data_IF_309731417077
#
_entry.id   IF_309731417077
#
_cell.length_a   1.000
_cell.length_b   1.000
_cell.length_c   1.000
_cell.angle_alpha   90.00
_cell.angle_beta   90.00
_cell.angle_gamma   90.00
#
_symmetry.space_group_name_H-M   'P 1'
#
loop_
_entity.id
_entity.type
_entity.pdbx_description
1 polymer ?
#
# COMPACT_ATOMS: atom_id res chain seq x y z
N UNK A 1 17.28 -25.95 3.77
CA UNK A 1 16.50 -25.21 4.47
C UNK A 1 15.74 -24.41 3.36
N UNK A 2 14.51 -24.05 3.08
CA UNK A 2 14.16 -22.94 2.31
C UNK A 2 14.19 -21.73 3.09
N UNK A 3 14.33 -20.47 2.52
CA UNK A 3 14.04 -19.56 3.46
C UNK A 3 12.82 -19.04 3.92
N UNK A 4 12.22 -18.24 4.87
CA UNK A 4 10.83 -18.25 5.18
C UNK A 4 10.58 -16.75 4.94
N UNK A 5 9.51 -16.01 4.11
CA UNK A 5 8.82 -14.68 4.36
C UNK A 5 7.55 -14.95 4.73
N UNK A 6 7.47 -14.12 6.21
CA UNK A 6 6.10 -13.80 6.56
C UNK A 6 5.64 -12.27 6.81
N UNK A 7 4.42 -12.51 5.71
CA UNK A 7 3.57 -10.84 5.37
C UNK A 7 2.52 -11.09 6.56
N UNK A 8 2.73 -10.02 7.33
CA UNK A 8 2.36 -9.82 8.77
C UNK A 8 0.88 -8.70 8.27
N UNK A 9 0.09 -9.35 8.14
CA UNK A 9 -1.04 -8.72 7.39
C UNK A 9 -2.43 -8.48 8.52
N UNK A 10 -3.50 -7.80 8.61
CA UNK A 10 -4.72 -7.29 9.15
C UNK A 10 -5.11 -8.72 8.87
N UNK A 11 -6.37 -9.05 9.70
CA UNK A 11 -7.54 -10.18 10.05
C UNK A 11 -7.77 -10.17 8.32
N UNK A 12 -8.52 -9.68 8.03
CA UNK A 12 -9.16 -9.90 6.33
C UNK A 12 -8.06 -10.66 5.54
N UNK A 13 -6.70 -10.21 5.38
CA UNK A 13 -5.81 -10.62 4.71
C UNK A 13 -4.88 -11.83 5.09
N UNK A 14 -5.32 -12.61 6.06
CA UNK A 14 -5.01 -13.67 7.26
C UNK A 14 -5.53 -14.84 5.75
N UNK A 15 -4.84 -16.13 6.08
CA UNK A 15 -5.02 -17.37 5.78
C UNK A 15 -4.56 -17.25 3.89
N UNK A 16 -3.83 -16.35 3.92
CA UNK A 16 -3.13 -16.60 2.59
C UNK A 16 -3.87 -15.33 1.61
N UNK A 17 -5.18 -14.75 2.53
CA UNK A 17 -6.27 -14.10 1.76
C UNK A 17 -5.11 -12.82 0.20
N UNK A 18 -4.39 -12.05 1.39
CA UNK A 18 -3.83 -11.63 0.65
C UNK A 18 -3.02 -11.68 -0.69
N UNK A 19 -3.18 -12.89 -1.14
CA UNK A 19 -2.25 -13.13 -2.25
C UNK A 19 -2.83 -14.56 -3.35
N UNK A 20 -4.48 -13.39 -2.67
CA UNK A 20 -5.56 -13.85 -3.65
C UNK A 20 -5.11 -13.73 -5.39
N UNK A 21 -4.89 -14.07 -6.40
CA UNK A 21 -4.93 -13.82 -7.85
C UNK A 21 -6.06 -12.75 -8.23
N UNK A 22 -6.05 -11.26 -8.31
CA UNK A 22 -7.22 -10.76 -9.33
C UNK A 22 -7.42 -9.48 -8.67
N UNK A 23 -7.59 -8.93 -9.06
CA UNK A 23 -8.33 -7.30 -8.26
C UNK A 23 -7.02 -6.37 -7.37
N UNK A 24 -7.20 -5.83 -6.33
CA UNK A 24 -6.33 -4.78 -5.62
C UNK A 24 -5.39 -5.71 -4.81
N UNK A 25 -5.27 -6.87 -4.88
CA UNK A 25 -4.46 -8.15 -4.32
C UNK A 25 -3.26 -8.67 -5.07
N UNK A 26 -3.27 -8.24 -6.66
CA UNK A 26 -2.88 -9.15 -7.44
C UNK A 26 -1.47 -9.27 -7.29
N UNK A 27 -0.73 -7.74 -6.96
CA UNK A 27 0.26 -7.39 -6.71
C UNK A 27 1.37 -8.52 -5.77
N UNK A 28 0.55 -8.37 -4.92
CA UNK A 28 1.31 -9.63 -3.72
C UNK A 28 0.60 -10.73 -4.11
N UNK A 29 0.14 -11.35 -4.75
CA UNK A 29 0.13 -12.72 -5.57
C UNK A 29 1.43 -12.68 -6.33
N UNK A 30 1.44 -11.74 -7.41
CA UNK A 30 2.92 -11.78 -8.46
C UNK A 30 3.84 -12.22 -7.39
N UNK A 31 4.04 -11.24 -6.16
CA UNK A 31 5.09 -10.97 -5.12
C UNK A 31 5.53 -12.49 -5.09
N UNK A 32 4.50 -12.99 -4.00
CA UNK A 32 5.23 -14.29 -3.78
C UNK A 32 5.00 -15.50 -4.75
N UNK A 33 4.46 -15.58 -6.14
CA UNK A 33 5.01 -16.47 -7.04
C UNK A 33 6.66 -15.85 -7.48
N UNK A 34 6.61 -14.81 -7.22
CA UNK A 34 8.35 -14.44 -7.72
C UNK A 34 9.51 -15.55 -6.31
N UNK A 35 8.76 -14.62 -5.02
CA UNK A 35 9.40 -16.02 -3.99
C UNK A 35 9.71 -17.01 -4.32
N UNK A 36 8.67 -17.99 -4.59
CA UNK A 36 8.48 -19.38 -4.63
C UNK A 36 9.81 -19.57 -6.26
N UNK A 37 9.70 -18.98 -6.80
CA UNK A 37 10.61 -19.09 -8.21
C UNK A 37 12.09 -19.39 -7.39
N UNK A 38 12.41 -18.46 -6.76
CA UNK A 38 13.49 -18.24 -5.48
C UNK A 38 14.06 -19.70 -4.85
N UNK A 39 12.79 -20.49 -4.96
CA UNK A 39 12.52 -21.47 -3.14
C UNK A 39 11.91 -20.92 -1.86
N UNK A 40 11.49 -20.00 -2.10
CA UNK A 40 11.27 -19.78 -0.82
C UNK A 40 9.89 -19.91 -0.19
N UNK A 41 9.84 -19.94 0.60
CA UNK A 41 8.31 -20.57 1.56
C UNK A 41 7.53 -19.36 2.07
N UNK A 42 6.79 -18.30 1.32
CA UNK A 42 5.97 -17.25 1.56
C UNK A 42 4.39 -17.94 2.51
N UNK A 43 4.38 -16.98 3.20
CA UNK A 43 2.89 -17.27 4.10
C UNK A 43 2.66 -15.95 4.76
N UNK A 44 1.41 -15.79 5.23
CA UNK A 44 0.75 -14.36 6.28
C UNK A 44 1.17 -14.97 7.29
N UNK A 45 1.21 -14.40 8.49
CA UNK A 45 1.64 -14.81 9.57
C UNK A 45 0.55 -16.28 10.67
N UNK A 46 -0.30 -16.33 10.19
CA UNK A 46 -0.71 -17.42 10.56
C UNK A 46 -0.78 -18.52 9.74
N UNK A 47 0.26 -18.10 8.64
CA UNK A 47 0.83 -20.03 8.17
C UNK A 47 2.19 -19.70 7.71
N UNK A 48 3.20 -18.40 7.93
CA UNK A 48 4.69 -18.72 8.39
C UNK A 48 4.73 -17.72 9.86
N UNK A 49 5.11 -18.50 11.00
CA UNK A 49 5.50 -17.75 12.02
C UNK A 49 6.28 -16.71 12.40
N UNK A 50 6.29 -15.49 12.37
CA UNK A 50 6.87 -14.17 12.32
C UNK A 50 8.16 -14.30 13.46
N UNK A 51 7.57 -14.74 14.40
CA UNK A 51 8.96 -15.00 15.31
C UNK A 51 10.33 -15.75 14.47
N UNK A 52 9.85 -16.67 14.10
CA UNK A 52 11.14 -18.03 13.05
C UNK A 52 10.97 -17.51 11.71
N UNK A 53 10.77 -16.53 11.43
CA UNK A 53 10.85 -16.04 9.78
C UNK A 53 12.18 -15.45 9.76
N UNK A 54 12.86 -15.51 7.93
CA UNK A 54 14.01 -15.37 7.78
C UNK A 54 13.70 -13.63 7.50
N UNK A 55 12.55 -13.67 7.07
CA UNK A 55 12.53 -12.52 6.69
C UNK A 55 10.81 -12.22 7.11
N UNK A 56 10.35 -10.58 7.49
CA UNK A 56 9.30 -9.92 8.25
C UNK A 56 8.79 -8.78 6.98
N UNK A 57 7.85 -9.14 6.19
CA UNK A 57 7.39 -8.01 5.74
C UNK A 57 6.01 -7.36 6.14
N UNK A 58 6.07 -6.15 6.64
CA UNK A 58 4.92 -5.39 6.94
C UNK A 58 4.48 -4.32 6.17
N UNK A 59 2.61 -4.05 6.27
CA UNK A 59 2.33 -3.07 5.24
C UNK A 59 1.76 -2.26 6.19
N UNK A 60 2.45 -0.43 5.66
CA UNK A 60 2.60 0.78 6.30
C UNK A 60 2.29 0.55 8.23
N UNK A 61 1.76 1.45 8.62
CA UNK A 61 2.02 1.37 10.69
C UNK A 61 1.02 0.37 10.38
N UNK A 62 1.85 -0.26 11.84
CA UNK A 62 1.33 -1.05 12.51
C UNK A 62 1.61 -0.86 14.16
N UNK A 63 0.65 -0.90 14.96
CA UNK A 63 0.58 -0.32 16.27
C UNK A 63 1.64 -2.29 16.84
N UNK A 64 0.65 -2.78 15.96
CA UNK A 64 1.35 -4.56 16.71
C UNK A 64 2.74 -4.65 16.31
N UNK A 65 3.36 -4.19 15.69
CA UNK A 65 5.13 -4.22 15.28
C UNK A 65 6.07 -4.51 16.30
N UNK A 66 6.40 -5.72 16.24
CA UNK A 66 7.63 -6.11 17.24
C UNK A 66 8.86 -6.31 16.26
N UNK A 67 10.21 -6.06 16.28
CA UNK A 67 11.04 -6.11 15.86
C UNK A 67 11.70 -7.64 16.28
N UNK A 68 11.75 -8.36 14.82
CA UNK A 68 11.97 -10.07 15.22
C UNK A 68 13.40 -10.17 15.06
N UNK A 69 14.07 -11.25 14.98
CA UNK A 69 15.42 -11.70 14.46
C UNK A 69 15.62 -11.48 13.29
N UNK A 70 14.62 -12.34 12.35
CA UNK A 70 14.85 -11.98 11.04
C UNK A 70 15.35 -10.03 10.56
N UNK A 71 15.24 -10.42 9.12
CA UNK A 71 15.00 -9.53 8.37
C UNK A 71 13.94 -8.30 8.37
N UNK A 72 13.12 -7.56 9.19
CA UNK A 72 11.99 -6.40 9.04
C UNK A 72 12.22 -5.65 7.78
N UNK A 73 11.09 -6.03 6.92
CA UNK A 73 10.61 -5.40 6.03
C UNK A 73 9.58 -4.05 6.08
N UNK A 74 9.74 -2.94 5.57
CA UNK A 74 8.31 -2.01 5.22
C UNK A 74 8.48 -1.96 3.69
N UNK A 75 6.72 -2.32 3.34
CA UNK A 75 6.44 -1.41 2.17
C UNK A 75 5.36 -0.28 2.79
N UNK A 76 5.66 0.36 2.60
CA UNK A 76 5.16 1.54 2.72
C UNK A 76 4.07 2.49 1.59
N UNK A 77 2.94 2.10 1.38
CA UNK A 77 2.18 2.39 0.73
C UNK A 77 0.91 3.45 0.24
N UNK A 78 0.80 3.48 1.58
CA UNK A 78 -0.05 4.77 1.87
C UNK A 78 0.43 6.05 1.93
N UNK A 79 -0.37 7.00 1.78
CA UNK A 79 0.49 9.11 1.77
C UNK A 79 0.63 8.87 3.56
N UNK A 80 1.26 9.81 3.54
CA UNK A 80 1.88 10.97 4.80
C UNK A 80 0.20 11.59 5.39
N UNK A 81 -0.70 11.94 4.13
CA UNK A 81 -1.42 12.16 4.80
C UNK A 81 -3.15 11.31 5.16
N UNK A 82 -2.92 9.98 4.63
CA UNK A 82 -3.66 8.53 4.69
C UNK A 82 -3.24 8.21 6.36
N UNK A 83 -1.88 7.87 6.48
CA UNK A 83 -1.46 7.02 7.56
C UNK A 83 0.16 7.95 7.74
N UNK A 84 0.41 8.98 8.41
CA UNK A 84 1.09 9.85 8.86
C UNK A 84 2.41 9.04 9.81
N UNK A 85 1.41 7.92 10.81
CA UNK A 85 2.18 7.52 11.47
C UNK A 85 3.79 6.12 10.60
N UNK A 86 3.37 5.43 9.75
CA UNK A 86 4.53 5.18 8.59
C UNK A 86 5.81 5.93 8.42
N UNK A 87 5.72 7.12 8.70
CA UNK A 87 6.50 8.08 7.88
C UNK A 87 7.02 8.63 9.26
N UNK A 88 6.96 8.54 10.34
CA UNK A 88 7.74 8.88 11.33
C UNK A 88 8.68 8.50 11.97
N UNK A 89 10.13 9.19 12.02
CA UNK A 89 11.59 8.60 12.50
C UNK A 89 11.39 7.04 13.61
N UNK A 90 10.37 7.25 14.53
CA UNK A 90 10.12 6.38 15.52
C UNK A 90 9.95 4.94 15.03
N UNK A 91 8.70 4.96 13.66
CA UNK A 91 8.61 3.80 12.81
C UNK A 91 9.35 3.82 12.23
N UNK A 92 9.58 4.76 11.06
CA UNK A 92 10.27 4.34 9.88
C UNK A 92 11.91 3.28 9.56
N UNK A 93 12.71 4.19 11.10
CA UNK A 93 14.26 3.44 11.15
C UNK A 93 14.26 2.28 12.05
N UNK A 94 13.05 1.56 12.23
CA UNK A 94 12.85 -0.30 13.39
C UNK A 94 13.45 -0.96 11.97
N UNK A 95 12.80 -0.63 10.62
CA UNK A 95 12.97 -1.77 9.64
C UNK A 95 14.57 -1.68 8.92
N UNK A 96 15.23 -3.08 8.46
CA UNK A 96 16.24 -3.19 7.80
C UNK A 96 16.20 -2.86 6.41
N UNK A 97 15.20 -3.06 5.78
CA UNK A 97 14.57 -1.92 4.54
C UNK A 97 13.30 -1.58 4.49
N UNK A 98 13.26 -0.23 3.44
CA UNK A 98 12.20 -0.06 3.37
C UNK A 98 11.77 0.21 1.72
N UNK A 99 10.77 0.20 1.15
CA UNK A 99 10.28 -0.13 -0.37
C UNK A 99 8.64 1.26 0.25
N UNK A 100 9.25 2.46 -0.59
CA UNK A 100 8.06 3.49 -0.65
C UNK A 100 8.55 4.32 -1.85
N UNK A 101 7.10 4.88 -2.66
CA UNK A 101 6.82 5.96 -3.63
C UNK A 101 7.53 7.08 -2.80
N UNK A 102 7.68 7.71 -1.53
CA UNK A 102 7.69 9.32 -1.10
C UNK A 102 9.17 9.14 -1.18
N UNK A 103 10.19 10.04 -2.36
CA UNK A 103 11.42 10.40 -2.58
C UNK A 103 11.96 11.32 -1.43
N UNK A 104 11.68 11.84 -0.06
CA UNK A 104 12.29 12.58 0.87
C UNK A 104 12.72 11.31 1.59
N UNK A 105 12.49 10.40 1.16
CA UNK A 105 13.05 9.12 2.20
C UNK A 105 14.24 8.01 1.49
N UNK A 106 14.28 8.23 0.31
CA UNK A 106 15.01 7.11 -0.67
C UNK A 106 16.65 7.27 -0.15
N UNK A 107 17.08 6.59 -0.08
CA UNK A 107 18.29 6.59 -0.15
C UNK A 107 19.38 5.44 -0.91
N UNK A 108 18.71 4.32 -1.37
CA UNK A 108 19.30 3.78 -2.46
C UNK A 108 20.01 2.60 -1.52
N UNK A 109 20.00 2.42 -0.18
CA UNK A 109 20.90 1.72 0.71
C UNK A 109 19.95 0.46 1.50
N UNK A 110 19.21 1.77 2.09
CA UNK A 110 18.22 0.93 3.15
C UNK A 110 16.85 1.35 2.53
N UNK A 111 16.21 2.32 2.12
CA UNK A 111 15.43 2.78 1.80
C UNK A 111 15.04 2.61 -0.30
N UNK A 112 14.24 2.46 -0.23
CA UNK A 112 14.17 1.75 -2.27
C UNK A 112 12.96 2.67 -2.80
N UNK A 113 12.98 2.79 -4.22
CA UNK A 113 12.02 3.36 -4.72
C UNK A 113 10.88 2.15 -4.81
N UNK A 114 9.41 2.41 -4.96
CA UNK A 114 8.61 1.53 -4.79
C UNK A 114 7.20 2.06 -5.90
N UNK A 115 7.69 2.00 -6.87
CA UNK A 115 6.59 2.92 -8.23
C UNK A 115 5.39 1.56 -8.52
N UNK A 116 4.40 1.93 -8.56
CA UNK A 116 3.57 1.69 -9.32
C UNK A 116 3.50 1.40 -10.79
N UNK A 117 3.41 0.61 -11.30
CA UNK A 117 3.32 0.76 -13.19
C UNK A 117 1.64 0.71 -12.99
N UNK A 118 1.27 1.47 -14.00
CA UNK A 118 0.07 1.60 -14.65
C UNK A 118 -0.05 1.24 -16.23
N UNK A 119 -1.26 0.58 -16.95
CA UNK A 119 -1.58 0.73 -18.01
C UNK A 119 -2.04 2.29 -18.23
N UNK A 120 -1.44 2.90 -19.09
CA UNK A 120 -1.47 4.40 -19.03
C UNK A 120 -2.12 4.75 -20.55
N UNK A 121 -2.29 3.29 -20.95
CA UNK A 121 -3.39 3.33 -22.52
C UNK A 121 -4.76 4.12 -22.37
N UNK A 122 -4.69 4.94 -23.20
CA UNK A 122 -5.77 6.17 -23.17
C UNK A 122 -7.52 5.34 -23.29
N UNK A 123 -8.00 5.16 -22.70
CA UNK A 123 -9.17 4.59 -22.90
C UNK A 123 -9.92 5.54 -24.07
N UNK A 124 -10.82 4.88 -24.73
CA UNK A 124 -11.46 5.89 -25.28
C UNK A 124 -12.44 6.79 -24.88
N UNK A 125 -12.26 8.46 -24.50
CA UNK A 125 -12.82 9.48 -23.90
C UNK A 125 -13.70 10.10 -25.21
N UNK A 126 -15.38 10.17 -24.27
CA UNK A 126 -16.28 11.10 -25.28
C UNK A 126 -16.17 12.22 -24.91
N UNK A 127 -15.52 13.09 -25.92
CA UNK A 127 -15.28 14.61 -25.84
C UNK A 127 -16.41 15.21 -24.63
N UNK A 128 -15.93 16.31 -24.49
CA UNK A 128 -16.27 16.96 -23.04
C UNK A 128 -17.95 17.45 -23.72
N UNK A 129 -18.12 18.05 -24.97
CA UNK A 129 -19.16 18.40 -25.78
C UNK A 129 -20.16 17.37 -26.16
N UNK A 130 -19.79 16.41 -26.06
CA UNK A 130 -20.56 15.00 -26.54
C UNK A 130 -20.86 14.10 -24.80
N UNK A 131 -21.08 14.54 -23.78
CA UNK A 131 -21.35 13.94 -22.05
C UNK A 131 -22.94 15.17 -22.15
N UNK A 132 -23.48 14.41 -23.30
CA UNK A 132 -25.19 14.89 -22.87
C UNK A 132 -25.88 14.43 -21.49
N UNK A 133 -25.18 13.93 -20.22
CA UNK A 133 -25.51 13.14 -19.73
C UNK A 133 -25.21 13.45 -18.17
N UNK A 134 -26.03 13.80 -17.28
CA UNK A 134 -25.95 14.28 -15.75
C UNK A 134 -24.65 14.29 -15.51
N UNK A 135 -23.34 15.01 -14.75
CA UNK A 135 -22.78 14.91 -14.04
C UNK A 135 -22.70 14.28 -13.00
N UNK A 136 -22.22 13.43 -12.89
CA UNK A 136 -22.88 12.48 -11.30
C UNK A 136 -21.13 12.26 -10.35
N UNK A 137 -20.86 12.93 -8.70
CA UNK A 137 -20.03 12.67 -8.47
C UNK A 137 -20.22 11.56 -7.25
N UNK A 138 -19.19 10.53 -7.18
CA UNK A 138 -19.43 9.72 -5.94
C UNK A 138 -18.32 9.65 -5.02
N UNK A 139 -17.90 10.40 -4.67
CA UNK A 139 -17.48 10.68 -3.42
C UNK A 139 -17.70 10.35 -1.89
N UNK A 140 -16.59 9.79 -0.92
CA UNK A 140 -16.69 8.75 -0.08
C UNK A 140 -16.74 10.20 1.03
N UNK A 141 -17.49 10.26 2.30
CA UNK A 141 -17.51 10.84 3.30
C UNK A 141 -16.09 10.63 4.03
N UNK A 142 -14.84 11.35 3.63
CA UNK A 142 -13.54 11.48 4.27
C UNK A 142 -13.35 12.71 4.56
N UNK A 143 -12.70 12.85 5.26
CA UNK A 143 -12.38 14.33 6.08
C UNK A 143 -10.65 14.17 6.58
N UNK A 144 -9.86 15.22 5.83
CA UNK A 144 -8.03 15.13 6.32
C UNK A 144 -8.10 16.51 7.06
N UNK A 145 -7.34 16.78 8.26
CA UNK A 145 -6.38 18.04 8.44
C UNK A 145 -5.32 18.09 8.05
N UNK A 146 -4.50 17.45 6.78
CA UNK A 146 -3.41 17.82 5.95
C UNK A 146 -3.81 18.86 4.95
N UNK A 147 -2.48 19.77 5.27
CA UNK A 147 -2.63 21.14 4.27
C UNK A 147 -3.01 20.78 2.98
N UNK A 148 -2.28 19.53 2.51
CA UNK A 148 -2.51 19.13 1.12
C UNK A 148 -3.38 18.34 0.77
N UNK A 149 -4.57 18.30 1.74
CA UNK A 149 -5.61 16.93 1.42
C UNK A 149 -6.17 17.58 0.40
N UNK A 150 -7.13 16.33 -0.65
CA UNK A 150 -7.97 17.08 -1.56
C UNK A 150 -9.86 16.83 -1.10
N UNK A 151 -10.33 16.33 0.12
CA UNK A 151 -11.14 16.03 0.56
C UNK A 151 -12.35 17.33 0.87
N UNK A 152 -11.59 18.43 0.66
CA UNK A 152 -12.48 19.67 1.07
C UNK A 152 -12.77 20.31 -0.69
N UNK A 153 -11.72 20.03 -1.35
CA UNK A 153 -11.98 19.99 -3.11
C UNK A 153 -13.07 19.41 -3.31
N UNK A 154 -13.06 18.19 -2.80
CA UNK A 154 -14.43 17.47 -3.32
C UNK A 154 -15.61 18.62 -2.70
N UNK A 155 -16.02 18.90 -1.58
CA UNK A 155 -16.80 20.04 -0.70
C UNK A 155 -17.47 21.02 -2.28
N UNK A 156 -16.08 21.84 -1.88
CA UNK A 156 -16.06 22.88 -2.82
C UNK A 156 -17.03 22.79 -4.20
N UNK A 157 -16.63 21.47 -4.88
CA UNK A 157 -16.83 20.72 -5.81
C UNK A 157 -18.62 20.61 -6.35
N UNK A 158 -18.91 19.97 -4.45
CA UNK A 158 -20.21 19.71 -4.67
C UNK A 158 -21.12 20.72 -4.47
N UNK A 159 -21.20 21.83 -3.13
CA UNK A 159 -21.58 22.90 -3.02
C UNK A 159 -21.27 24.13 -4.91
N UNK A 160 -20.31 23.57 -5.85
CA UNK A 160 -20.75 24.40 -6.70
C UNK A 160 -21.88 24.50 -7.60
N UNK A 161 -21.71 22.42 -8.01
CA UNK A 161 -22.79 22.11 -8.38
C UNK A 161 -24.25 21.89 -7.80
N UNK A 162 -24.09 22.18 -6.62
CA UNK A 162 -25.53 22.74 -5.76
C UNK A 162 -26.10 23.88 -5.89
N UNK A 163 -25.10 24.83 -6.25
CA UNK A 163 -25.69 26.17 -6.54
C UNK A 163 -25.76 26.41 -8.12
N UNK A 164 -25.72 25.96 -8.78
CA UNK A 164 -25.88 26.41 -10.26
C UNK A 164 -27.06 25.14 -11.11
#
# INVERSE_FOLDING_TARGET
MNKTVCFKVNKPYRNNILFTMGGDNDFFYKVKNKFKEYNYNVGTQDRVNEKNADYIISLDFRNDFKKNKGKNILIALESIAAVPQTFKPNYINKFDYVFTWNEDFIDNVTVFPLNFSFILDALDFIDFDDKKKLICNFSANKFSNHKDELYSERIKAIEYFNSN
#
